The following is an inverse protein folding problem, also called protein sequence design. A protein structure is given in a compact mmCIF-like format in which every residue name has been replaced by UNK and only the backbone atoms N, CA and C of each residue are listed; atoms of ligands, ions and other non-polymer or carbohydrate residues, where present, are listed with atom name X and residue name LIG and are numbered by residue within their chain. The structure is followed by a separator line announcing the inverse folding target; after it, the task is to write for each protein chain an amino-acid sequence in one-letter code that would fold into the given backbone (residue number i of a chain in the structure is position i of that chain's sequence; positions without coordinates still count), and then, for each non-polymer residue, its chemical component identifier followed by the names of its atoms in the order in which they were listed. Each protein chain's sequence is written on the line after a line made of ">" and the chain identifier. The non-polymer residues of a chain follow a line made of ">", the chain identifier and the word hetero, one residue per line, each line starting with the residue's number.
data_IF_340278753861
#
_entry.id   IF_340278753861
#
_cell.length_a   1.000
_cell.length_b   1.000
_cell.length_c   1.000
_cell.angle_alpha   90.00
_cell.angle_beta   90.00
_cell.angle_gamma   90.00
#
_symmetry.space_group_name_H-M   'P 1'
#
loop_
_entity.id
_entity.type
_entity.pdbx_description
1 polymer ?
#
# COMPACT_ATOMS: atom_id res chain seq x y z
N UNK A 1 -30.65 -65.76 1.59
CA UNK A 1 -30.61 -64.45 1.60
C UNK A 1 -29.77 -63.63 1.41
N UNK A 2 -29.49 -62.96 0.61
CA UNK A 2 -28.66 -61.87 0.27
C UNK A 2 -28.30 -60.17 0.47
N UNK A 3 -27.69 -60.24 1.18
CA UNK A 3 -27.34 -58.77 2.14
C UNK A 3 -26.63 -58.00 0.86
N UNK A 4 -27.38 -56.48 0.31
CA UNK A 4 -26.61 -55.80 -0.66
C UNK A 4 -25.47 -54.79 0.43
N UNK A 5 -24.35 -54.69 -0.34
CA UNK A 5 -23.37 -53.89 0.10
C UNK A 5 -23.95 -52.31 0.05
N UNK A 6 -23.86 -51.56 1.12
CA UNK A 6 -24.15 -50.27 1.15
C UNK A 6 -22.82 -49.76 1.11
N UNK A 7 -22.58 -49.44 0.11
CA UNK A 7 -21.41 -48.62 -0.51
C UNK A 7 -21.33 -46.86 0.28
N UNK A 8 -21.03 -46.61 1.45
CA UNK A 8 -21.31 -45.54 2.36
C UNK A 8 -20.17 -44.69 1.04
N UNK A 9 -20.29 -43.66 0.34
CA UNK A 9 -19.86 -43.12 -0.23
C UNK A 9 -19.45 -41.79 0.63
N UNK A 10 -17.80 -41.51 1.39
CA UNK A 10 -17.82 -40.24 1.98
C UNK A 10 -17.33 -39.19 1.13
N UNK A 11 -18.17 -38.16 1.02
CA UNK A 11 -18.36 -37.10 0.10
C UNK A 11 -17.14 -36.09 1.00
N UNK A 12 -15.67 -35.71 0.53
CA UNK A 12 -15.20 -34.91 1.25
C UNK A 12 -15.45 -33.64 0.77
N UNK A 13 -15.94 -33.39 1.68
CA UNK A 13 -16.24 -31.65 1.01
C UNK A 13 -14.76 -31.02 1.54
N UNK A 14 -14.25 -30.98 0.58
CA UNK A 14 -12.73 -30.41 0.26
C UNK A 14 -13.48 -28.40 0.35
N UNK A 15 -13.24 -28.02 2.10
CA UNK A 15 -13.38 -26.63 2.16
C UNK A 15 -12.80 -26.40 1.64
N UNK A 16 -12.44 -25.15 0.73
CA UNK A 16 -11.09 -24.42 0.23
C UNK A 16 -10.55 -23.68 1.42
N UNK A 17 -9.74 -24.20 1.69
CA UNK A 17 -8.82 -23.24 2.81
C UNK A 17 -8.42 -22.15 2.29
N UNK A 18 -8.77 -21.08 2.44
CA UNK A 18 -8.28 -19.59 2.52
C UNK A 18 -7.04 -19.41 3.51
N UNK A 19 -5.48 -19.45 2.40
CA UNK A 19 -4.84 -18.81 3.39
C UNK A 19 -5.07 -17.76 3.23
N UNK A 20 -4.83 -16.28 4.48
CA UNK A 20 -5.17 -15.19 4.26
C UNK A 20 -3.03 -14.86 4.15
N UNK A 21 -2.76 -13.63 3.09
CA UNK A 21 -1.72 -13.30 2.93
C UNK A 21 -1.36 -12.06 4.46
N UNK A 22 0.10 -12.51 5.13
CA UNK A 22 0.40 -11.85 6.66
C UNK A 22 2.14 -11.59 6.15
N UNK A 23 2.33 -10.91 5.98
CA UNK A 23 3.87 -10.29 6.52
C UNK A 23 4.03 -9.59 7.46
N UNK A 24 5.64 -9.26 7.83
CA UNK A 24 5.84 -8.52 9.17
C UNK A 24 7.33 -8.42 8.71
N UNK A 25 7.28 -6.58 9.13
CA UNK A 25 8.79 -6.03 8.48
C UNK A 25 9.27 -5.50 9.91
N UNK A 26 10.19 -6.12 11.00
CA UNK A 26 10.59 -4.98 12.05
C UNK A 26 11.49 -3.90 11.68
N UNK A 27 12.37 -4.19 10.43
CA UNK A 27 13.09 -3.78 9.77
C UNK A 27 12.85 -3.88 8.00
N UNK A 28 13.37 -3.22 7.16
CA UNK A 28 13.57 -3.16 5.82
C UNK A 28 14.91 -4.00 5.29
N UNK A 29 14.71 -5.29 4.57
CA UNK A 29 15.93 -5.35 3.84
C UNK A 29 16.43 -4.47 3.01
N UNK A 30 18.17 -4.26 3.48
CA UNK A 30 19.11 -3.36 2.46
C UNK A 30 19.53 -3.78 1.71
N UNK A 31 19.59 -5.24 1.24
CA UNK A 31 20.01 -6.07 0.03
C UNK A 31 20.45 -5.26 -0.72
N UNK A 32 20.53 -5.28 -2.35
CA UNK A 32 20.30 -5.09 -3.30
C UNK A 32 19.79 -6.10 -3.86
N UNK A 33 19.18 -7.53 -3.26
CA UNK A 33 18.01 -7.96 -4.10
C UNK A 33 16.95 -7.79 -3.25
N UNK A 34 15.72 -7.14 -3.74
CA UNK A 34 14.49 -7.39 -3.13
C UNK A 34 13.69 -8.33 -2.62
N UNK A 35 14.29 -8.92 -1.21
CA UNK A 35 13.87 -10.18 -0.46
C UNK A 35 12.96 -9.47 0.09
N UNK A 36 12.59 -8.30 0.18
CA UNK A 36 11.27 -7.84 1.01
C UNK A 36 10.54 -7.62 0.30
N UNK A 37 10.57 -7.69 -0.91
CA UNK A 37 8.66 -7.79 -2.04
C UNK A 37 8.59 -6.20 -1.91
N UNK A 38 9.15 -5.08 -1.98
CA UNK A 38 8.82 -3.64 -1.74
C UNK A 38 9.29 -3.28 -3.21
N UNK A 39 8.84 -2.37 -4.16
CA UNK A 39 9.01 -1.74 -5.10
C UNK A 39 9.10 -0.40 -4.66
N UNK A 40 9.75 0.80 -5.02
CA UNK A 40 10.00 1.97 -4.46
C UNK A 40 9.72 2.63 -5.90
N UNK A 41 8.98 3.58 -5.74
CA UNK A 41 9.23 4.49 -6.98
C UNK A 41 9.27 6.17 -6.36
N UNK A 42 9.67 7.08 -7.66
CA UNK A 42 9.99 8.18 -6.96
C UNK A 42 11.21 8.46 -6.60
N UNK A 43 10.80 8.63 -4.96
CA UNK A 43 12.18 9.32 -4.60
C UNK A 43 12.61 8.66 -3.13
N UNK A 44 11.57 7.45 -3.39
CA UNK A 44 11.65 6.29 -1.89
C UNK A 44 12.61 5.59 -1.89
N UNK A 45 13.26 5.18 -0.96
CA UNK A 45 14.50 4.38 -1.11
C UNK A 45 14.48 3.69 0.53
N UNK A 46 15.13 2.82 0.73
CA UNK A 46 15.10 2.12 2.13
C UNK A 46 16.66 2.67 2.36
N UNK A 47 17.07 3.10 3.96
CA UNK A 47 18.40 3.66 4.03
C UNK A 47 19.22 2.03 4.95
N UNK A 48 19.85 2.55 5.53
CA UNK A 48 20.97 1.32 5.59
C UNK A 48 21.03 0.84 6.99
N UNK A 49 20.14 1.45 7.49
CA UNK A 49 19.03 1.17 8.77
C UNK A 49 18.22 0.05 8.43
N UNK A 50 17.61 0.21 7.60
CA UNK A 50 16.34 -0.72 7.37
C UNK A 50 15.11 0.11 7.35
N UNK A 51 15.03 1.67 7.53
CA UNK A 51 13.89 2.52 6.93
C UNK A 51 14.04 2.32 5.75
N UNK A 52 12.59 2.80 5.68
CA UNK A 52 12.26 3.66 4.45
C UNK A 52 12.17 5.19 4.51
N UNK A 53 12.41 5.56 3.34
CA UNK A 53 12.40 7.07 3.39
C UNK A 53 11.84 7.41 2.31
N UNK A 54 9.91 8.03 2.34
CA UNK A 54 9.36 7.80 1.18
C UNK A 54 9.98 9.35 0.55
N UNK A 55 10.19 10.15 1.02
CA UNK A 55 11.10 11.41 0.77
C UNK A 55 12.57 12.03 1.02
N UNK A 56 13.06 12.18 0.14
CA UNK A 56 14.89 12.58 0.29
C UNK A 56 14.44 13.57 1.77
N UNK A 57 15.58 13.35 2.74
CA UNK A 57 16.05 13.83 4.30
C UNK A 57 17.22 14.49 3.93
N UNK A 58 17.79 14.81 2.74
CA UNK A 58 18.85 15.69 2.69
C UNK A 58 18.61 17.12 3.40
N UNK A 59 19.50 17.97 4.65
CA UNK A 59 19.26 18.87 4.86
C UNK A 59 19.58 19.95 3.75
N UNK A 60 20.75 19.69 3.35
CA UNK A 60 21.45 20.82 2.06
C UNK A 60 21.12 20.68 0.73
N UNK A 61 19.80 19.41 0.60
CA UNK A 61 19.50 19.37 -0.74
C UNK A 61 18.69 19.71 -1.16
N UNK A 62 17.68 19.77 -2.38
CA UNK A 62 16.97 20.47 -2.90
C UNK A 62 15.70 19.37 -2.62
N UNK A 63 14.39 19.84 -1.84
CA UNK A 63 13.42 18.79 -1.25
C UNK A 63 12.48 19.24 -1.65
N UNK A 64 12.35 20.21 -3.21
CA UNK A 64 11.35 20.40 -3.67
C UNK A 64 10.39 19.75 -4.59
N UNK A 65 9.14 19.27 -4.75
CA UNK A 65 8.58 18.03 -5.39
C UNK A 65 9.17 16.49 -4.96
N UNK A 66 8.84 16.72 -3.82
CA UNK A 66 9.72 15.08 -3.79
C UNK A 66 8.99 14.14 -2.77
N UNK A 67 8.85 13.63 -3.39
CA UNK A 67 7.67 12.27 -3.39
C UNK A 67 7.77 10.45 -3.97
N UNK A 68 7.39 10.11 -2.99
CA UNK A 68 7.94 8.33 -3.19
C UNK A 68 7.07 7.50 -2.81
N UNK A 69 6.67 6.39 -3.33
CA UNK A 69 5.85 5.59 -2.90
C UNK A 69 6.99 4.26 -2.60
N UNK A 70 6.16 3.22 -1.46
CA UNK A 70 6.92 2.14 -1.26
C UNK A 70 5.71 1.11 -1.63
N UNK A 71 5.42 0.01 -2.48
CA UNK A 71 4.01 -0.77 -2.70
C UNK A 71 4.93 -2.50 -2.65
N UNK A 72 4.49 -3.17 -1.93
CA UNK A 72 4.14 -3.99 -1.66
C UNK A 72 3.97 -4.97 -2.90
N UNK A 73 5.14 -5.73 -3.74
CA UNK A 73 4.79 -6.59 -4.99
C UNK A 73 3.68 -7.16 -5.10
N UNK A 74 3.62 -7.92 -4.34
CA UNK A 74 2.30 -9.41 -4.60
C UNK A 74 1.23 -8.47 -4.43
N UNK A 75 -0.12 -9.34 -5.51
CA UNK A 75 -0.83 -8.48 -5.24
C UNK A 75 -1.87 -8.61 -4.27
N UNK A 76 -3.20 -7.93 -3.19
CA UNK A 76 -3.89 -8.10 -2.19
C UNK A 76 -5.24 -8.42 -3.15
N UNK A 77 -5.81 -10.01 -2.92
CA UNK A 77 -7.12 -9.96 -3.39
C UNK A 77 -8.14 -9.55 -2.28
N UNK A 78 -8.86 -8.05 -2.50
CA UNK A 78 -9.62 -7.18 -2.23
C UNK A 78 -11.10 -7.97 -2.37
N UNK A 79 -11.43 -8.78 -2.98
CA UNK A 79 -12.95 -9.38 -3.13
C UNK A 79 -13.00 -10.84 -4.54
N UNK A 80 -13.54 -12.01 -4.79
CA UNK A 80 -14.06 -13.05 -5.28
C UNK A 80 -15.33 -12.28 -5.72
N UNK A 81 -14.96 -12.16 -7.48
CA UNK A 81 -16.32 -11.87 -8.02
C UNK A 81 -17.17 -13.24 -8.13
N UNK A 82 -16.66 -14.45 -8.33
CA UNK A 82 -17.81 -15.39 -8.66
C UNK A 82 -18.15 -15.87 -7.09
N UNK A 83 -18.07 -15.70 -6.33
CA UNK A 83 -18.41 -15.94 -4.41
C UNK A 83 -19.02 -14.70 -4.14
N UNK A 84 -18.69 -13.47 -4.18
CA UNK A 84 -18.91 -12.23 -3.97
C UNK A 84 -18.32 -12.45 -2.24
N UNK A 85 -17.50 -12.96 -1.90
CA UNK A 85 -16.74 -12.53 -0.67
C UNK A 85 -15.89 -11.62 -0.93
N UNK A 86 -15.61 -10.51 0.17
CA UNK A 86 -14.90 -9.73 0.89
C UNK A 86 -13.58 -10.21 1.26
N UNK A 87 -12.58 -9.33 1.33
CA UNK A 87 -11.67 -9.77 2.27
C UNK A 87 -11.45 -8.74 2.99
N UNK A 88 -11.26 -8.66 4.63
CA UNK A 88 -10.61 -7.88 5.34
C UNK A 88 -9.54 -7.78 5.69
N UNK A 89 -8.58 -7.03 5.65
CA UNK A 89 -7.31 -6.20 6.39
C UNK A 89 -7.12 -5.84 7.38
N UNK A 90 -5.95 -5.90 8.27
CA UNK A 90 -5.26 -5.08 9.23
C UNK A 90 -3.69 -5.17 8.90
N UNK A 91 -3.59 -3.49 8.94
CA UNK A 91 -2.20 -2.93 8.81
C UNK A 91 -1.62 -2.61 10.43
N UNK A 92 -0.67 -2.27 10.50
CA UNK A 92 0.32 -1.88 11.66
C UNK A 92 1.55 -1.50 10.97
N UNK A 93 1.64 0.04 11.48
CA UNK A 93 2.47 0.65 10.97
C UNK A 93 3.58 1.44 11.93
N UNK A 94 4.79 1.77 11.92
CA UNK A 94 5.58 2.94 12.72
C UNK A 94 5.72 3.90 11.48
N UNK A 95 5.49 5.35 11.68
CA UNK A 95 6.31 6.40 11.49
C UNK A 95 7.01 7.40 12.37
N UNK A 96 7.64 8.31 11.44
CA UNK A 96 8.48 9.43 11.90
C UNK A 96 8.46 10.28 10.66
N UNK A 97 8.23 11.75 11.48
CA UNK A 97 7.61 12.82 10.57
C UNK A 97 8.52 14.47 11.26
N UNK A 98 9.94 14.55 10.70
CA UNK A 98 10.35 15.27 10.84
C UNK A 98 10.91 16.12 9.72
N UNK A 99 10.39 18.01 10.66
CA UNK A 99 10.81 18.93 9.74
C UNK A 99 12.04 19.50 9.43
N UNK A 100 12.99 19.52 8.80
CA UNK A 100 14.19 20.17 8.29
C UNK A 100 14.03 21.86 9.07
N UNK A 101 15.00 21.87 9.60
CA UNK A 101 15.31 23.74 10.42
C UNK A 101 14.84 24.67 9.09
N UNK A 102 14.48 25.74 9.58
CA UNK A 102 14.32 27.12 7.99
C UNK A 102 13.56 25.97 7.32
N UNK A 103 13.16 25.24 7.25
CA UNK A 103 11.29 24.81 6.00
C UNK A 103 10.12 24.65 6.54
N UNK A 104 8.89 24.86 6.16
CA UNK A 104 7.58 24.97 6.19
C UNK A 104 7.54 23.63 6.42
N UNK A 105 7.04 22.86 7.17
CA UNK A 105 6.73 21.41 7.01
C UNK A 105 5.05 21.40 5.74
N UNK A 106 5.23 20.40 5.17
CA UNK A 106 4.49 19.55 3.91
C UNK A 106 5.34 18.17 3.17
N UNK A 107 4.24 17.58 2.72
CA UNK A 107 2.68 17.68 2.94
C UNK A 107 2.00 16.30 3.72
N UNK A 108 2.50 15.27 3.52
CA UNK A 108 2.05 14.27 4.50
C UNK A 108 2.96 12.95 3.89
N UNK A 109 1.69 11.87 4.95
CA UNK A 109 2.10 10.49 4.61
C UNK A 109 0.56 9.90 3.86
N UNK A 110 0.21 8.90 3.60
CA UNK A 110 -0.83 7.72 3.07
C UNK A 110 -0.19 6.90 3.12
N UNK A 111 -1.01 5.75 4.05
CA UNK A 111 -1.32 4.29 3.09
C UNK A 111 -2.41 4.34 2.13
N UNK A 112 -2.23 3.27 1.33
CA UNK A 112 -2.98 3.20 -0.03
C UNK A 112 -3.47 1.94 -0.34
N UNK A 113 -4.50 1.67 -1.09
CA UNK A 113 -4.44 0.57 -1.78
C UNK A 113 -5.09 1.06 -3.31
N UNK A 114 -4.30 0.75 -4.20
CA UNK A 114 -4.44 0.62 -5.55
C UNK A 114 -4.46 -0.48 -6.85
N UNK A 115 -5.56 -0.81 -8.20
CA UNK A 115 -5.39 -1.36 -8.63
C UNK A 115 -3.66 -1.88 -9.16
N UNK A 116 -3.59 -3.27 -9.43
CA UNK A 116 -2.34 -3.92 -9.44
C UNK A 116 -1.39 -3.37 -10.99
N UNK A 117 -0.28 -3.06 -10.70
CA UNK A 117 0.19 -2.68 -11.82
C UNK A 117 0.41 -0.82 -11.99
N UNK A 118 -0.46 -0.19 -10.75
CA UNK A 118 -0.47 0.97 -10.52
C UNK A 118 0.65 1.40 -10.48
N UNK A 119 1.31 2.88 -11.21
CA UNK A 119 2.36 3.60 -10.76
C UNK A 119 2.01 4.73 -10.33
N UNK A 120 2.76 5.55 -9.85
CA UNK A 120 2.81 6.73 -9.67
C UNK A 120 2.37 7.69 -10.31
N UNK A 121 1.43 8.67 -10.27
CA UNK A 121 0.84 9.25 -11.77
C UNK A 121 2.25 10.94 -12.25
N UNK A 122 2.25 11.38 -13.10
CA UNK A 122 3.19 11.94 -13.77
C UNK A 122 2.09 13.39 -13.57
N UNK A 123 3.26 14.63 -12.99
CA UNK A 123 2.46 15.85 -13.03
C UNK A 123 1.54 16.30 -11.85
N UNK A 124 1.65 15.77 -10.46
CA UNK A 124 1.30 16.14 -9.22
C UNK A 124 2.20 16.33 -7.82
N UNK A 125 1.23 17.54 -7.45
CA UNK A 125 2.02 18.09 -6.72
C UNK A 125 2.42 17.86 -5.74
N UNK A 126 2.87 17.98 -4.27
CA UNK A 126 3.01 17.20 -2.99
C UNK A 126 1.62 17.40 -2.07
N UNK A 127 0.72 18.31 -2.55
CA UNK A 127 -0.46 17.95 -1.53
C UNK A 127 -1.30 17.32 -2.22
N UNK A 128 -1.23 16.65 -3.30
CA UNK A 128 -1.74 15.30 -3.77
C UNK A 128 -1.66 13.91 -3.52
N UNK A 129 0.02 13.88 -2.49
CA UNK A 129 0.61 12.88 -1.61
C UNK A 129 0.80 12.01 -2.91
N UNK A 130 1.20 12.36 -3.90
CA UNK A 130 2.00 11.47 -5.45
C UNK A 130 0.49 10.54 -5.52
N UNK A 131 -1.31 10.71 -5.23
CA UNK A 131 -1.77 9.48 -5.32
C UNK A 131 -2.78 9.95 -6.69
N UNK A 132 -2.98 11.49 -6.74
CA UNK A 132 -4.01 11.71 -7.92
C UNK A 132 -3.38 13.37 -8.47
N UNK A 133 -3.47 13.04 -9.67
CA UNK A 133 -3.35 14.51 -10.92
C UNK A 133 -3.88 15.68 -10.42
N UNK A 134 -3.41 16.98 -10.62
CA UNK A 134 -4.08 18.24 -10.37
C UNK A 134 -4.72 18.34 -11.36
N UNK A 135 -6.18 18.80 -11.38
CA UNK A 135 -7.21 18.96 -12.46
C UNK A 135 -8.50 17.62 -12.28
N UNK A 136 -8.07 17.20 -11.54
CA UNK A 136 -9.66 16.02 -11.04
C UNK A 136 -9.19 14.88 -11.68
N UNK A 137 -10.09 13.83 -10.65
CA UNK A 137 -10.12 12.58 -11.20
C UNK A 137 -10.69 12.00 -13.00
N UNK A 138 -9.85 12.13 -13.48
CA UNK A 138 -9.89 11.48 -15.32
C UNK A 138 -10.21 9.86 -14.49
N UNK A 139 -11.39 9.85 -14.11
CA UNK A 139 -11.93 8.12 -13.75
C UNK A 139 -11.86 7.64 -15.12
N UNK A 140 -10.85 6.52 -15.06
CA UNK A 140 -10.73 5.39 -15.71
C UNK A 140 -11.43 4.43 -15.03
N UNK A 141 -12.81 3.89 -14.90
CA UNK A 141 -13.78 3.74 -14.50
C UNK A 141 -13.09 2.42 -13.04
N UNK A 142 -11.98 2.02 -12.87
CA UNK A 142 -11.32 1.41 -12.00
C UNK A 142 -10.27 2.17 -11.40
N UNK A 143 -10.12 3.46 -11.24
CA UNK A 143 -8.65 3.79 -10.72
C UNK A 143 -9.06 4.39 -9.27
N UNK A 144 -9.55 3.47 -8.26
CA UNK A 144 -10.00 3.90 -7.36
C UNK A 144 -8.41 3.69 -6.29
N UNK A 145 -8.43 5.08 -6.03
CA UNK A 145 -7.28 5.12 -4.63
C UNK A 145 -7.72 4.88 -3.60
N UNK A 146 -7.80 4.22 -2.77
CA UNK A 146 -8.55 4.32 -1.14
C UNK A 146 -7.17 4.47 0.17
N UNK A 147 -6.82 5.87 0.28
CA UNK A 147 -6.20 5.86 1.40
C UNK A 147 -6.27 7.16 2.53
N UNK A 148 -5.49 6.49 4.01
CA UNK A 148 -5.59 7.18 4.81
C UNK A 148 -4.31 8.40 4.17
N UNK A 149 -4.70 9.79 4.93
CA UNK A 149 -3.70 10.55 4.54
C UNK A 149 -3.41 11.16 6.22
N UNK A 150 -2.08 11.77 7.03
CA UNK A 150 -2.05 11.82 8.01
C UNK A 150 -0.98 13.77 7.40
N UNK A 151 -1.38 14.50 7.70
CA UNK A 151 -0.36 16.15 7.93
C UNK A 151 -0.50 16.69 9.06
N UNK A 152 0.91 17.01 8.94
CA UNK A 152 0.95 17.85 10.45
C UNK A 152 0.74 19.22 10.42
N UNK A 153 -0.01 19.89 11.68
CA UNK A 153 0.13 21.18 11.89
C UNK A 153 -0.19 22.27 11.18
N UNK A 154 -1.40 22.41 10.13
CA UNK A 154 -1.75 23.72 9.93
C UNK A 154 -3.07 23.26 9.02
N UNK A 155 -4.19 22.59 9.44
CA UNK A 155 -5.44 22.40 7.46
C UNK A 155 -5.61 21.03 7.81
N UNK A 156 -6.91 20.62 8.21
CA UNK A 156 -7.56 19.19 8.08
C UNK A 156 -7.44 19.31 6.55
N UNK A 157 -7.23 17.76 6.36
CA UNK A 157 -7.56 17.15 4.93
C UNK A 157 -8.11 15.55 5.54
N UNK A 158 -8.91 15.52 5.56
CA UNK A 158 -9.58 13.74 5.84
C UNK A 158 -10.14 13.53 4.15
N UNK A 159 -9.19 12.06 4.05
CA UNK A 159 -9.89 11.70 2.67
C UNK A 159 -10.72 10.71 3.18
N UNK A 160 -11.53 9.86 3.00
CA UNK A 160 -12.36 8.81 3.14
C UNK A 160 -12.66 8.37 2.02
N UNK A 161 -12.48 7.57 1.50
CA UNK A 161 -13.66 6.65 0.36
C UNK A 161 -13.51 4.72 0.22
N UNK A 162 -14.50 4.16 0.79
CA UNK A 162 -14.78 3.17 1.04
C UNK A 162 -14.88 2.55 -0.49
#
# INVERSE_FOLDING_TARGET
>A
MRVPPVVSSFLLLLVPMASPLSFNFSRFPTDNVNTSGIIYQGQAWVSSVGVIDLTKNEANGNLNMNRGWAVYEQPVRLWDNATRNLSDFTTTFSFVVETVVGRTPADGLAFFLAPNGSTMPNGTDGGTLALFTDGGIYLERESGAAGFAIQSSHGLLFLFFI
#
